data_IF_120961999844
#
_entry.id   IF_120961999844
#
_cell.length_a   1.000
_cell.length_b   1.000
_cell.length_c   1.000
_cell.angle_alpha   90.00
_cell.angle_beta   90.00
_cell.angle_gamma   90.00
#
_symmetry.space_group_name_H-M   'P 1'
#
loop_
_entity.id
_entity.type
_entity.pdbx_description
1 polymer ?
#
# COMPACT_ATOMS: atom_id res chain seq x y z
N UNK A 1 -15.64 0.71 5.88
CA UNK A 1 -16.01 1.29 4.97
C UNK A 1 -14.52 1.09 3.96
N UNK A 2 -14.48 1.27 2.19
CA UNK A 2 -14.24 0.50 1.13
C UNK A 2 -13.23 2.58 1.00
N UNK A 3 -11.56 2.55 0.72
CA UNK A 3 -10.79 3.39 0.83
C UNK A 3 -10.02 3.27 -0.65
N UNK A 4 -9.87 4.06 -1.36
CA UNK A 4 -9.38 3.71 -2.59
C UNK A 4 -8.40 4.82 -1.93
N UNK A 5 -6.94 4.34 -2.51
CA UNK A 5 -5.61 5.56 -2.19
C UNK A 5 -4.84 5.16 -3.67
N UNK A 6 -4.92 6.53 -4.43
CA UNK A 6 -4.17 6.72 -5.34
C UNK A 6 -2.30 7.33 -4.81
N UNK A 7 -1.44 6.64 -5.71
CA UNK A 7 -0.23 6.90 -4.82
C UNK A 7 0.66 6.39 -6.52
N UNK A 8 2.15 7.30 -6.62
CA UNK A 8 2.93 6.89 -7.80
C UNK A 8 3.15 5.89 -7.67
N UNK A 9 3.97 5.40 -6.32
CA UNK A 9 3.87 4.05 -6.60
C UNK A 9 4.10 3.70 -5.39
N UNK A 10 4.30 1.99 -5.05
CA UNK A 10 3.87 1.25 -4.09
C UNK A 10 5.19 0.35 -3.66
N UNK A 11 4.90 -0.39 -2.40
CA UNK A 11 6.00 -0.88 -2.55
C UNK A 11 6.28 -2.10 -3.55
N UNK A 12 7.54 -2.80 -4.09
CA UNK A 12 8.58 -3.06 -3.00
C UNK A 12 9.90 -1.92 -2.21
N UNK A 13 9.99 -0.49 -2.91
CA UNK A 13 10.75 0.30 -3.04
C UNK A 13 10.90 0.94 -1.53
N UNK A 14 11.97 0.79 -1.12
CA UNK A 14 12.41 1.40 0.19
C UNK A 14 12.72 3.03 -0.19
N UNK A 15 11.74 4.10 -0.26
CA UNK A 15 11.57 5.23 -0.24
C UNK A 15 10.74 6.17 0.23
N UNK A 16 10.85 7.40 -0.14
CA UNK A 16 10.11 9.01 0.53
C UNK A 16 8.83 8.52 0.57
N UNK A 17 7.90 9.09 -0.35
CA UNK A 17 6.19 8.37 -0.36
C UNK A 17 5.75 7.13 -0.17
N UNK A 18 6.24 6.08 -0.69
CA UNK A 18 5.96 5.24 -0.59
C UNK A 18 5.93 4.30 1.27
N UNK A 19 6.84 4.82 1.95
CA UNK A 19 6.68 4.77 3.22
C UNK A 19 5.52 5.42 3.70
N UNK A 20 5.38 6.85 3.65
CA UNK A 20 4.27 7.15 4.02
C UNK A 20 3.24 6.77 3.89
N UNK A 21 2.74 6.04 2.24
CA UNK A 21 1.41 5.21 1.87
C UNK A 21 1.63 4.37 2.28
N UNK A 22 2.26 3.55 2.36
CA UNK A 22 2.46 2.03 3.27
C UNK A 22 1.91 2.21 4.94
N UNK A 23 2.60 3.48 5.66
CA UNK A 23 2.10 3.57 7.22
C UNK A 23 0.92 3.65 6.88
N UNK A 24 0.40 4.63 6.21
CA UNK A 24 -1.27 5.22 6.40
C UNK A 24 -1.87 4.42 6.15
N UNK A 25 -1.86 3.32 4.73
CA UNK A 25 -2.88 2.72 4.71
C UNK A 25 -2.52 1.15 5.77
N UNK A 26 -1.52 0.82 5.93
CA UNK A 26 -1.69 0.02 7.37
C UNK A 26 -2.06 0.23 8.50
N UNK A 27 -2.24 1.67 8.98
CA UNK A 27 -2.81 2.12 10.16
C UNK A 27 -4.45 1.96 9.93
N UNK A 28 -4.79 2.04 8.66
CA UNK A 28 -6.27 2.33 8.27
C UNK A 28 -6.56 0.92 8.03
N UNK A 29 -5.60 0.33 7.84
CA UNK A 29 -5.90 -1.59 7.50
C UNK A 29 -6.36 -1.83 8.75
N UNK A 30 -5.79 -1.55 9.78
CA UNK A 30 -5.69 -2.16 11.10
C UNK A 30 -6.75 -1.19 11.92
N UNK A 31 -7.69 -0.57 11.35
CA UNK A 31 -8.61 0.11 12.05
C UNK A 31 -9.96 -0.98 11.54
N UNK A 32 -10.18 -1.58 10.42
CA UNK A 32 -10.81 -2.57 9.84
C UNK A 32 -11.47 -1.96 8.46
N UNK A 33 -10.45 -0.97 8.10
CA UNK A 33 -11.17 -0.33 6.60
C UNK A 33 -10.77 -1.69 5.68
N UNK A 34 -10.86 -1.55 4.41
CA UNK A 34 -10.73 -2.51 3.16
C UNK A 34 -10.18 -1.21 2.13
N UNK A 35 -8.89 -1.41 2.10
CA UNK A 35 -8.22 -0.40 0.99
C UNK A 35 -7.69 -0.91 0.09
N UNK A 36 -7.86 -0.20 -1.16
CA UNK A 36 -7.12 -1.00 -2.20
C UNK A 36 -6.25 0.29 -2.86
N UNK A 37 -4.84 0.16 -3.46
CA UNK A 37 -4.52 1.06 -3.70
C UNK A 37 -3.53 0.88 -5.18
N UNK A 38 -3.75 2.13 -5.40
CA UNK A 38 -3.63 2.14 -7.36
C UNK A 38 -2.70 2.73 -7.49
N UNK A 39 -1.65 2.45 -7.97
CA UNK A 39 -0.19 2.80 -8.60
C UNK A 39 -0.37 3.20 -10.07
N UNK A 40 0.73 3.52 -10.50
CA UNK A 40 0.90 4.25 -12.37
C UNK A 40 2.26 3.40 -12.22
N UNK A 41 2.61 2.50 -11.94
CA UNK A 41 3.89 1.59 -11.90
C UNK A 41 4.23 0.34 -12.89
N UNK A 42 4.68 1.35 -13.75
CA UNK A 42 4.49 0.92 -15.58
C UNK A 42 5.62 -0.76 -15.25
N UNK A 43 6.58 -0.81 -14.11
CA UNK A 43 7.13 -2.18 -13.43
C UNK A 43 6.63 -3.30 -13.30
N UNK A 44 4.82 -3.47 -12.33
CA UNK A 44 4.42 -4.26 -12.18
C UNK A 44 2.87 -4.34 -13.28
N UNK A 45 2.66 -5.60 -14.02
CA UNK A 45 1.79 -5.87 -14.80
C UNK A 45 1.07 -6.72 -14.09
N UNK A 46 1.02 -6.84 -12.82
CA UNK A 46 0.05 -7.80 -11.64
C UNK A 46 -0.32 -7.03 -10.78
N UNK A 47 -1.63 -7.40 -10.10
CA UNK A 47 -1.67 -6.67 -8.55
C UNK A 47 -1.11 -8.18 -8.02
N UNK A 48 -0.66 -7.18 -6.49
CA UNK A 48 -0.35 -8.08 -5.48
C UNK A 48 -1.02 -7.36 -4.12
N UNK A 49 -0.72 -8.69 -3.01
CA UNK A 49 -1.63 -8.43 -1.87
C UNK A 49 -0.12 -8.59 -1.31
N UNK A 50 -0.17 -7.30 -0.60
CA UNK A 50 0.74 -6.73 -0.03
C UNK A 50 0.40 -7.81 1.97
N UNK A 51 0.79 -8.89 1.79
CA UNK A 51 1.04 -9.62 2.75
C UNK A 51 2.01 -9.14 4.24
N UNK A 52 2.66 -8.05 4.13
CA UNK A 52 3.67 -7.75 5.09
C UNK A 52 3.34 -7.53 6.29
N UNK A 53 3.49 -8.97 7.14
CA UNK A 53 3.59 -9.39 8.29
C UNK A 53 4.68 -9.20 8.83
N UNK A 54 5.28 -8.12 9.19
CA UNK A 54 6.48 -7.36 10.18
C UNK A 54 6.47 -8.51 11.41
N UNK A 55 7.13 -9.30 11.60
CA UNK A 55 7.40 -9.66 12.77
C UNK A 55 7.49 -8.89 14.01
N UNK A 56 7.04 -9.02 14.84
CA UNK A 56 7.41 -8.60 16.14
C UNK A 56 7.48 -7.01 16.41
#
# INVERSE_FOLDING_TARGET
MRIIHVAPRYHPHIGSVEYVVKSITKRLAKTGYIITIVTIEPSIDNPSIDNDRQRK
#
